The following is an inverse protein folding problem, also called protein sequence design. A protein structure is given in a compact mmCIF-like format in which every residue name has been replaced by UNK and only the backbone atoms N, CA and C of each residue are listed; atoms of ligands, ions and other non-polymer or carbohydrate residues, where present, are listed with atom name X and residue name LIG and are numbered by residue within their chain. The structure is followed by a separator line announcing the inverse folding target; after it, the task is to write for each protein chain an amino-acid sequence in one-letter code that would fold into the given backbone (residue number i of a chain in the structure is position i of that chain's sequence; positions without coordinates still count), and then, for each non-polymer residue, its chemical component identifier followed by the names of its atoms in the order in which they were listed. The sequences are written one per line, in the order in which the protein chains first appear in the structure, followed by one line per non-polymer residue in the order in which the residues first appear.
data_IF_713604551341
#
_entry.id   IF_713604551341
#
_cell.length_a   1.000
_cell.length_b   1.000
_cell.length_c   1.000
_cell.angle_alpha   90.00
_cell.angle_beta   90.00
_cell.angle_gamma   90.00
#
_symmetry.space_group_name_H-M   'P 1'
#
loop_
_entity.id
_entity.type
_entity.pdbx_description
1 polymer ?
#
# COMPACT_ATOMS: atom_id res chain seq x y z
N UNK A 1 -10.63 -3.05 -11.18
CA UNK A 1 -11.00 -2.15 -11.56
C UNK A 1 -12.54 -1.62 -11.52
N UNK A 2 -13.36 -2.72 -12.20
CA UNK A 2 -14.87 -2.26 -12.28
C UNK A 2 -15.26 -2.31 -10.93
N UNK A 3 -14.61 -2.88 -10.10
CA UNK A 3 -15.23 -3.09 -8.42
C UNK A 3 -15.09 -1.77 -7.96
N UNK A 4 -14.38 -0.74 -8.33
CA UNK A 4 -14.23 0.78 -7.58
C UNK A 4 -15.24 1.69 -7.99
N UNK A 5 -15.66 1.39 -9.51
CA UNK A 5 -16.64 1.94 -9.96
C UNK A 5 -18.04 1.64 -9.97
N UNK A 6 -18.08 0.59 -9.07
CA UNK A 6 -19.42 -0.53 -8.57
C UNK A 6 -20.10 0.46 -7.42
N UNK A 7 -18.65 -0.14 -6.46
CA UNK A 7 -18.24 0.64 -4.88
C UNK A 7 -18.84 1.95 -4.99
N UNK A 8 -18.51 3.03 -5.55
CA UNK A 8 -18.69 4.48 -6.33
C UNK A 8 -19.92 4.99 -6.67
N UNK A 9 -20.87 3.85 -6.79
CA UNK A 9 -22.09 4.03 -7.73
C UNK A 9 -22.14 4.72 -8.73
N UNK A 10 -20.84 4.58 -9.70
CA UNK A 10 -20.76 5.20 -10.98
C UNK A 10 -21.39 4.27 -12.05
N UNK A 11 -21.33 2.32 -12.05
CA UNK A 11 -21.95 1.71 -12.51
C UNK A 11 -22.82 0.40 -11.67
N UNK A 12 -23.80 0.08 -12.12
CA UNK A 12 -24.35 -1.02 -11.27
C UNK A 12 -24.65 -2.47 -12.66
N UNK A 13 -24.86 -3.58 -12.06
CA UNK A 13 -24.89 -5.01 -12.87
C UNK A 13 -26.20 -5.07 -12.80
N UNK A 14 -26.57 -5.05 -13.78
CA UNK A 14 -28.08 -5.72 -14.47
C UNK A 14 -28.01 -6.61 -15.22
N UNK A 15 -28.31 -7.81 -15.18
CA UNK A 15 -28.06 -8.94 -15.46
C UNK A 15 -26.77 -9.09 -15.80
N UNK A 16 -25.94 -9.06 -15.34
CA UNK A 16 -24.43 -9.52 -15.88
C UNK A 16 -23.67 -8.37 -16.51
N UNK A 17 -24.45 -7.51 -16.95
CA UNK A 17 -23.97 -6.38 -17.74
C UNK A 17 -23.79 -4.90 -17.11
N UNK A 18 -22.81 -4.38 -17.19
CA UNK A 18 -22.24 -3.27 -16.06
C UNK A 18 -22.98 -2.16 -16.91
N UNK A 19 -23.97 -2.05 -16.62
CA UNK A 19 -24.90 0.00 -16.66
C UNK A 19 -24.41 0.71 -16.24
N UNK A 20 -24.36 1.93 -16.68
CA UNK A 20 -23.67 3.01 -16.22
C UNK A 20 -25.11 3.73 -15.29
N UNK A 21 -24.43 4.55 -14.14
CA UNK A 21 -25.49 5.16 -13.60
C UNK A 21 -26.16 6.55 -13.99
N UNK A 22 -27.28 6.99 -14.26
CA UNK A 22 -27.83 8.19 -14.87
C UNK A 22 -27.24 9.52 -14.45
N UNK A 23 -26.63 9.30 -12.72
CA UNK A 23 -26.95 10.42 -11.86
C UNK A 23 -25.95 9.78 -10.79
N UNK A 24 -24.33 9.13 -11.23
CA UNK A 24 -24.07 9.19 -9.72
C UNK A 24 -23.35 10.50 -9.01
N UNK A 25 -23.42 9.98 -7.81
CA UNK A 25 -23.09 11.31 -6.85
C UNK A 25 -21.21 11.34 -6.88
N UNK A 26 -20.71 12.52 -7.23
CA UNK A 26 -19.22 12.67 -7.11
C UNK A 26 -18.41 12.34 -5.99
N UNK A 27 -18.23 10.84 -5.86
CA UNK A 27 -17.72 10.35 -4.94
C UNK A 27 -15.97 10.40 -4.94
N UNK A 28 -15.06 10.31 -3.76
CA UNK A 28 -13.56 10.28 -3.63
C UNK A 28 -13.63 9.10 -4.05
N UNK A 29 -12.10 8.55 -4.62
CA UNK A 29 -11.50 6.99 -4.72
C UNK A 29 -11.33 6.29 -3.63
N UNK A 30 -11.10 7.52 -2.34
CA UNK A 30 -11.04 7.16 -1.03
C UNK A 30 -12.15 6.87 -0.73
N UNK A 31 -13.20 6.66 -1.63
CA UNK A 31 -14.44 6.05 -0.41
C UNK A 31 -14.37 4.61 -1.35
N UNK A 32 -13.76 4.04 -2.12
CA UNK A 32 -14.02 2.62 -2.52
C UNK A 32 -12.60 2.13 -1.98
N UNK A 33 -13.20 1.08 -1.00
CA UNK A 33 -12.53 -0.04 0.28
C UNK A 33 -11.38 -0.73 -1.06
N UNK A 34 -11.79 -0.96 -2.29
CA UNK A 34 -11.04 -1.86 -3.39
C UNK A 34 -10.40 -1.22 -3.27
N UNK A 35 -10.31 0.43 -4.38
CA UNK A 35 -9.19 1.26 -4.52
C UNK A 35 -8.16 1.57 -3.18
N UNK A 36 -8.43 1.70 -1.86
CA UNK A 36 -7.90 1.65 -0.96
C UNK A 36 -6.65 0.49 -0.71
N UNK A 37 -7.67 -0.68 -0.47
CA UNK A 37 -6.69 -1.99 -0.60
C UNK A 37 -5.61 -2.15 -1.62
N UNK A 38 -5.76 -2.11 -2.52
CA UNK A 38 -4.87 -1.95 -3.44
C UNK A 38 -3.79 -0.86 -3.60
N UNK A 39 -3.54 0.23 -3.02
CA UNK A 39 -3.20 1.19 -2.67
C UNK A 39 -2.15 0.88 -1.56
N UNK A 40 -2.78 0.10 -0.23
CA UNK A 40 -1.61 -0.36 0.78
C UNK A 40 -1.19 -1.44 0.22
N UNK A 41 -1.90 -2.18 -0.73
CA UNK A 41 -0.80 -3.47 -1.02
C UNK A 41 0.16 -2.72 -1.77
N UNK A 42 -0.01 -1.97 -2.83
CA UNK A 42 1.28 -1.45 -3.60
C UNK A 42 2.00 -0.59 -2.68
N UNK A 43 1.30 -0.20 -1.37
CA UNK A 43 2.72 0.54 -0.13
C UNK A 43 3.89 -0.30 0.06
N UNK A 44 2.75 -1.24 0.39
CA UNK A 44 3.79 -2.46 0.92
C UNK A 44 4.77 -3.12 0.12
N UNK A 45 4.27 -3.72 -1.06
CA UNK A 45 5.10 -3.99 -2.04
C UNK A 45 6.45 -3.33 -2.81
N UNK A 46 5.98 -1.65 -2.79
CA UNK A 46 7.23 -0.61 -3.08
C UNK A 46 8.05 -1.07 -1.18
N UNK A 47 7.77 -1.31 -0.55
CA UNK A 47 8.67 -0.91 0.61
C UNK A 47 9.59 -2.36 0.93
N UNK A 48 8.92 -3.43 0.62
CA UNK A 48 9.54 -4.54 0.87
C UNK A 48 10.20 -5.31 -0.93
N UNK A 49 9.16 -5.40 -1.42
CA UNK A 49 9.56 -6.40 -2.86
C UNK A 49 10.23 -5.33 -4.06
N UNK A 50 9.92 -4.46 -3.99
CA UNK A 50 10.54 -3.29 -4.97
C UNK A 50 11.75 -2.34 -4.55
N UNK A 51 11.62 -2.45 -2.89
CA UNK A 51 12.96 -1.69 -2.09
C UNK A 51 14.37 -2.34 -2.80
N UNK A 52 15.49 -1.58 -2.62
CA UNK A 52 16.45 -2.30 -2.83
C UNK A 52 17.15 -2.79 -1.60
N UNK A 53 18.04 -4.03 -2.04
CA UNK A 53 18.70 -4.41 -1.00
C UNK A 53 19.00 -3.56 0.59
N UNK A 54 19.73 -2.65 0.37
CA UNK A 54 20.04 -1.43 1.05
C UNK A 54 18.88 -1.07 1.92
N UNK A 55 17.79 -0.37 1.43
CA UNK A 55 16.77 -0.18 1.57
C UNK A 55 16.15 -0.67 3.17
N UNK A 56 15.66 -1.84 2.25
CA UNK A 56 15.37 -3.67 3.40
C UNK A 56 16.03 -3.90 4.55
N UNK A 57 17.14 -3.91 4.14
CA UNK A 57 17.95 -4.12 5.78
C UNK A 57 18.13 -2.91 6.46
N UNK A 58 18.28 -1.62 5.75
CA UNK A 58 18.07 -0.83 6.76
C UNK A 58 16.51 -0.36 7.35
N UNK A 59 15.55 -0.64 6.90
CA UNK A 59 14.33 -1.14 7.09
C UNK A 59 13.97 -1.75 8.57
N UNK A 60 14.19 -3.14 8.24
CA UNK A 60 14.91 -4.31 9.14
C UNK A 60 16.23 -3.98 10.09
N UNK A 61 16.84 -3.38 10.25
CA UNK A 61 17.23 -3.21 11.51
C UNK A 61 16.89 -1.96 12.23
N UNK A 62 15.52 -1.14 11.87
CA UNK A 62 15.18 0.31 12.37
C UNK A 62 14.12 -0.61 13.04
N UNK A 63 13.15 -2.17 12.81
CA UNK A 63 12.37 -2.70 13.42
C UNK A 63 12.77 -3.79 14.20
N UNK A 64 14.10 -3.98 13.86
CA UNK A 64 14.35 -5.69 15.10
C UNK A 64 15.12 -4.92 15.63
N UNK A 65 16.40 -4.38 15.63
CA UNK A 65 17.39 -3.94 16.40
C UNK A 65 16.51 -2.93 17.88
N UNK A 66 16.56 -4.08 19.28
CA UNK A 66 16.64 -2.77 20.14
C UNK A 66 17.44 -1.93 20.28
N UNK A 67 17.56 -0.59 20.72
CA UNK A 67 18.25 0.86 20.81
C UNK A 67 19.62 0.38 21.18
N UNK A 68 20.40 0.71 20.55
CA UNK A 68 22.01 0.38 20.73
C UNK A 68 22.48 -0.83 20.64
N UNK A 69 23.57 -1.05 19.48
CA UNK A 69 25.31 -0.70 19.96
C UNK A 69 26.08 0.20 18.48
N UNK A 70 26.17 1.46 19.21
CA UNK A 70 27.31 2.20 18.34
C UNK A 70 28.74 1.50 18.13
N UNK A 71 28.72 0.75 16.74
CA UNK A 71 29.98 -0.50 16.30
C UNK A 71 30.92 0.40 16.24
N UNK A 72 31.36 2.03 16.42
CA UNK A 72 32.50 3.04 16.61
C UNK A 72 33.36 2.25 17.87
N UNK A 73 32.68 1.60 18.64
CA UNK A 73 33.68 1.35 20.17
C UNK A 73 34.73 0.51 20.19
N UNK A 74 34.26 -0.54 19.34
CA UNK A 74 34.99 -1.99 19.16
C UNK A 74 36.68 -2.20 18.60
N UNK A 75 37.27 -0.81 18.11
CA UNK A 75 38.52 -0.59 17.51
C UNK A 75 39.65 -0.17 18.73
N UNK A 76 39.40 -0.12 19.78
CA UNK A 76 40.09 0.06 20.68
C UNK A 76 40.71 -1.00 22.25
N UNK A 77 40.42 -1.99 21.63
CA UNK A 77 40.51 -2.58 22.67
C UNK A 77 41.27 -4.19 21.91
N UNK A 78 42.32 -4.35 21.23
CA UNK A 78 43.10 -5.50 20.78
C UNK A 78 44.28 -4.83 20.56
#
# INVERSE_FOLDING_TARGET
MSQVFLELGFVTIDNGILALSDSPEKKGLDESKSYLRKQEQAKIENQFVYSSYEELKQWFNRVILPTEIDERQIKETV
#
